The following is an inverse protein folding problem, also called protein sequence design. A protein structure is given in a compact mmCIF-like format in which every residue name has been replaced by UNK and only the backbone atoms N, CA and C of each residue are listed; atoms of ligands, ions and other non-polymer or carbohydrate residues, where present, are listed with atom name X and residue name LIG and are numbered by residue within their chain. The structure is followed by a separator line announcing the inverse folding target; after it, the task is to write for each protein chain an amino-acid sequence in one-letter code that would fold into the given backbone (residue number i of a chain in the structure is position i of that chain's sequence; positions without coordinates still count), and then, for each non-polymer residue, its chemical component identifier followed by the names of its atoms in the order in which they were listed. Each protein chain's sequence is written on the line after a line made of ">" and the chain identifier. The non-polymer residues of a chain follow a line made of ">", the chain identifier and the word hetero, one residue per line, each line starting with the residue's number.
data_IF_779182792283
#
_entry.id   IF_779182792283
#
_cell.length_a   1.000
_cell.length_b   1.000
_cell.length_c   1.000
_cell.angle_alpha   90.00
_cell.angle_beta   90.00
_cell.angle_gamma   90.00
#
_symmetry.space_group_name_H-M   'P 1'
#
loop_
_entity.id
_entity.type
_entity.pdbx_description
1 polymer ?
#
# COMPACT_ATOMS: atom_id res chain seq x y z
N UNK A 1 31.57 13.73 -15.18
CA UNK A 1 31.02 13.73 -13.91
C UNK A 1 29.37 13.50 -13.62
N UNK A 2 29.28 12.12 -13.77
CA UNK A 2 28.03 11.35 -13.50
C UNK A 2 27.10 11.97 -12.19
N UNK A 3 26.38 12.64 -12.01
CA UNK A 3 25.30 12.83 -10.93
C UNK A 3 24.77 11.50 -10.36
N UNK A 4 25.44 10.39 -9.98
CA UNK A 4 24.38 9.71 -9.00
C UNK A 4 23.47 10.24 -7.94
N UNK A 5 22.27 10.32 -8.12
CA UNK A 5 20.89 11.22 -8.11
C UNK A 5 20.72 10.19 -6.57
N UNK A 6 21.58 10.05 -5.57
CA UNK A 6 21.55 9.03 -4.45
C UNK A 6 20.33 9.48 -3.80
N UNK A 7 19.12 8.36 -4.12
CA UNK A 7 17.57 8.69 -3.74
C UNK A 7 17.74 8.64 -2.42
N UNK A 8 18.20 9.64 -1.61
CA UNK A 8 18.42 9.12 -0.15
C UNK A 8 16.82 8.65 0.64
N UNK A 9 16.83 7.23 0.58
CA UNK A 9 15.82 6.75 1.52
C UNK A 9 15.59 7.06 2.91
N UNK A 10 14.41 7.70 3.11
CA UNK A 10 14.12 8.73 4.02
C UNK A 10 13.20 7.55 4.48
N UNK A 11 13.51 7.56 6.08
CA UNK A 11 13.06 6.61 6.93
C UNK A 11 12.66 7.71 7.91
N UNK A 12 11.01 7.40 8.93
CA UNK A 12 10.79 7.89 9.79
C UNK A 12 10.91 7.04 11.33
N UNK A 13 10.52 8.09 12.52
CA UNK A 13 10.96 7.82 13.45
C UNK A 13 9.40 7.73 14.02
N UNK A 14 8.72 7.58 14.68
CA UNK A 14 7.12 7.82 15.20
C UNK A 14 7.71 7.92 16.74
N UNK A 15 7.37 9.33 17.31
CA UNK A 15 7.08 9.29 19.12
C UNK A 15 5.60 8.68 19.19
N UNK A 16 6.32 8.28 21.02
CA UNK A 16 4.90 8.25 21.76
C UNK A 16 3.83 9.01 21.61
N UNK A 17 3.46 10.29 21.18
CA UNK A 17 2.48 11.14 21.14
C UNK A 17 2.44 10.86 19.57
N UNK A 18 2.38 10.01 18.55
CA UNK A 18 1.83 10.15 17.50
C UNK A 18 2.84 10.98 16.31
N UNK A 19 3.63 12.14 16.76
CA UNK A 19 4.61 12.70 15.98
C UNK A 19 5.45 11.71 15.36
N UNK A 20 6.15 12.32 13.83
CA UNK A 20 6.61 11.35 12.75
C UNK A 20 7.71 12.54 12.53
N UNK A 21 8.99 11.81 12.71
CA UNK A 21 10.03 12.77 12.05
C UNK A 21 10.73 11.80 11.19
N UNK A 22 11.23 12.69 9.76
CA UNK A 22 12.29 11.78 8.91
C UNK A 22 13.63 12.02 9.14
N UNK A 23 14.12 10.65 8.79
CA UNK A 23 15.32 10.50 8.95
C UNK A 23 16.01 9.89 7.55
N UNK A 24 17.97 9.75 7.59
CA UNK A 24 18.15 9.60 5.93
C UNK A 24 18.84 8.53 6.76
N UNK A 25 19.72 8.53 7.77
CA UNK A 25 20.93 7.67 8.08
C UNK A 25 20.20 7.12 9.86
N UNK A 26 19.44 6.42 9.90
CA UNK A 26 19.01 5.46 11.51
C UNK A 26 20.10 5.30 12.33
N UNK A 27 20.90 4.47 11.46
CA UNK A 27 22.26 3.98 12.20
C UNK A 27 23.59 5.38 13.28
N UNK A 28 23.27 6.23 12.54
CA UNK A 28 24.34 7.45 12.88
C UNK A 28 23.15 8.40 14.00
N UNK A 29 21.87 7.83 14.55
CA UNK A 29 20.99 8.55 15.25
C UNK A 29 20.55 7.67 16.31
N UNK A 30 20.97 7.47 17.26
CA UNK A 30 20.12 6.70 18.79
C UNK A 30 19.40 7.30 19.07
N UNK A 31 19.00 8.78 19.25
CA UNK A 31 17.78 8.98 20.11
C UNK A 31 17.62 10.84 19.19
N UNK A 32 16.64 11.07 19.62
CA UNK A 32 16.08 12.34 18.87
C UNK A 32 14.53 13.17 19.99
N UNK A 33 14.87 14.48 20.41
CA UNK A 33 13.63 14.97 21.29
C UNK A 33 12.41 15.59 20.02
N UNK A 34 11.38 14.72 20.66
CA UNK A 34 10.44 15.18 20.18
C UNK A 34 9.70 17.06 20.87
N UNK A 35 10.10 17.19 19.39
CA UNK A 35 9.01 18.32 19.43
C UNK A 35 7.95 18.99 20.36
N UNK A 36 7.09 18.17 19.89
CA UNK A 36 5.90 18.56 20.49
C UNK A 36 5.69 18.25 22.06
N UNK A 37 6.33 17.14 22.24
CA UNK A 37 5.35 16.55 23.62
C UNK A 37 7.11 16.82 24.42
N UNK A 38 7.84 17.35 24.26
CA UNK A 38 9.22 17.45 24.82
C UNK A 38 10.28 15.73 25.37
N UNK A 39 9.58 14.71 25.15
CA UNK A 39 9.67 13.32 25.31
C UNK A 39 10.91 13.03 24.56
N UNK A 40 12.27 11.93 24.94
CA UNK A 40 13.36 11.67 24.27
C UNK A 40 12.65 10.50 23.90
N UNK A 41 12.99 10.02 22.36
CA UNK A 41 12.91 9.10 21.49
C UNK A 41 13.88 8.43 21.48
N UNK A 42 14.12 7.04 22.27
CA UNK A 42 15.26 6.19 21.79
C UNK A 42 14.67 5.61 20.68
N UNK A 43 15.71 5.87 19.42
CA UNK A 43 15.22 4.70 17.88
C UNK A 43 15.22 3.39 18.26
N UNK A 44 13.79 2.79 17.84
CA UNK A 44 14.41 0.83 17.43
C UNK A 44 13.84 0.66 16.79
N UNK A 45 13.27 -0.67 16.56
CA UNK A 45 12.46 -1.42 15.92
C UNK A 45 11.40 -1.04 15.31
N UNK A 46 10.56 -0.52 16.88
CA UNK A 46 8.88 -0.34 16.88
C UNK A 46 8.75 1.32 16.38
N UNK A 47 9.26 1.82 16.63
CA UNK A 47 9.33 3.14 16.42
C UNK A 47 9.76 3.93 14.81
N UNK A 48 10.91 2.71 14.09
CA UNK A 48 11.77 2.94 12.83
C UNK A 48 10.28 2.49 12.18
N UNK A 49 10.04 3.41 11.29
CA UNK A 49 8.99 3.42 9.95
C UNK A 49 9.86 2.91 8.59
N UNK A 50 10.30 2.02 7.82
CA UNK A 50 10.83 2.05 6.42
C UNK A 50 10.29 3.33 5.54
N UNK A 51 11.13 3.46 4.52
CA UNK A 51 10.52 4.58 3.12
C UNK A 51 9.39 4.64 3.10
N UNK A 52 8.72 3.14 2.57
CA UNK A 52 7.49 2.85 1.85
C UNK A 52 6.76 2.32 2.73
N UNK A 53 7.01 2.17 4.39
CA UNK A 53 5.82 1.92 5.07
C UNK A 53 4.60 2.45 5.56
N UNK A 54 3.73 2.30 5.80
CA UNK A 54 2.65 3.16 6.15
C UNK A 54 2.34 3.29 7.66
N UNK A 55 2.65 4.56 7.76
CA UNK A 55 2.55 5.43 9.29
C UNK A 55 0.80 5.62 10.01
N UNK A 56 -0.31 5.05 8.96
CA UNK A 56 -1.26 5.22 9.91
C UNK A 56 -1.53 4.42 10.85
N UNK A 57 -2.40 4.52 12.14
CA UNK A 57 -2.46 3.82 13.17
C UNK A 57 -2.81 2.90 13.21
N UNK A 58 -3.99 2.47 12.69
CA UNK A 58 -4.36 0.89 11.97
C UNK A 58 -3.80 0.52 11.07
N UNK A 59 -2.67 0.88 10.39
CA UNK A 59 -2.11 -0.26 9.66
C UNK A 59 -0.90 -0.69 10.78
N UNK A 60 0.17 0.20 12.06
CA UNK A 60 0.92 -0.11 12.61
C UNK A 60 -0.05 -1.62 13.39
N UNK A 61 -0.91 -1.08 13.85
CA UNK A 61 -1.88 -1.94 14.66
C UNK A 61 -2.12 -3.31 14.52
N UNK A 62 -2.20 -3.44 12.75
CA UNK A 62 -2.58 -4.70 12.20
C UNK A 62 -1.31 -5.59 11.21
N UNK A 63 0.18 -4.88 10.84
CA UNK A 63 0.64 -4.91 9.78
C UNK A 63 1.18 -6.26 10.42
N UNK A 64 1.32 -6.93 11.82
CA UNK A 64 1.84 -8.26 11.68
C UNK A 64 0.46 -9.07 12.63
N UNK A 65 -0.43 -8.96 12.26
CA UNK A 65 -1.98 -9.94 12.42
C UNK A 65 -2.20 -10.45 10.81
N UNK A 66 -2.55 -11.67 11.53
CA UNK A 66 -3.09 -12.88 10.33
C UNK A 66 -3.95 -11.82 8.85
N UNK A 67 -3.24 -12.54 7.65
CA UNK A 67 -3.74 -11.30 6.73
C UNK A 67 -5.46 -11.47 6.36
N UNK A 68 -5.93 -12.09 7.25
CA UNK A 68 -7.40 -12.53 6.83
C UNK A 68 -8.38 -11.23 7.92
N UNK A 69 -7.28 -10.89 8.95
CA UNK A 69 -8.03 -9.77 9.86
C UNK A 69 -7.62 -8.83 9.16
N UNK A 70 -6.54 -7.98 8.50
CA UNK A 70 -6.72 -7.05 8.03
C UNK A 70 -7.19 -7.05 6.48
N UNK A 71 -7.45 -7.97 6.03
CA UNK A 71 -8.23 -7.96 4.56
C UNK A 71 -9.70 -7.31 5.30
N UNK A 72 -10.27 -8.05 6.31
CA UNK A 72 -11.86 -7.70 6.81
C UNK A 72 -11.50 -6.43 7.54
N UNK A 73 -11.04 -6.02 7.74
CA UNK A 73 -10.44 -4.24 8.26
C UNK A 73 -10.76 -3.62 6.87
N UNK A 74 -9.76 -3.98 5.98
CA UNK A 74 -9.79 -3.06 5.00
C UNK A 74 -11.35 -2.99 4.36
N UNK A 75 -11.52 -3.74 4.23
CA UNK A 75 -13.08 -3.85 3.61
C UNK A 75 -14.17 -3.53 4.55
N UNK A 76 -13.98 -3.48 5.60
CA UNK A 76 -14.44 -2.05 6.52
C UNK A 76 -14.48 -1.02 6.36
N UNK A 77 -13.11 -0.55 6.29
CA UNK A 77 -12.33 0.99 6.12
C UNK A 77 -13.21 1.50 4.71
N UNK A 78 -13.13 0.84 3.69
CA UNK A 78 -13.42 0.48 2.25
C UNK A 78 -15.36 0.94 2.54
N UNK A 79 -16.08 0.02 3.39
CA UNK A 79 -17.94 0.61 3.11
C UNK A 79 -17.84 2.22 3.98
N UNK A 80 -16.60 2.31 5.34
CA UNK A 80 -16.77 3.59 5.36
C UNK A 80 -16.15 4.89 4.78
N UNK A 81 -15.86 4.58 3.52
CA UNK A 81 -15.60 5.49 2.71
C UNK A 81 -13.75 5.80 2.29
N UNK A 82 -13.19 5.04 3.59
CA UNK A 82 -12.27 5.44 4.81
C UNK A 82 -10.87 4.65 3.29
N UNK A 83 -10.56 4.67 2.19
CA UNK A 83 -10.19 3.87 1.32
C UNK A 83 -8.51 3.75 1.60
N UNK A 84 -8.26 5.49 1.65
CA UNK A 84 -6.65 5.67 2.04
C UNK A 84 -6.12 4.53 3.27
N UNK A 85 -7.15 4.83 4.50
CA UNK A 85 -6.50 3.81 5.29
C UNK A 85 -6.38 2.06 5.11
N UNK A 86 -7.24 2.11 4.43
CA UNK A 86 -7.35 0.37 3.72
C UNK A 86 -6.39 0.35 2.91
N UNK A 87 -6.03 1.08 1.79
CA UNK A 87 -5.07 0.77 1.31
C UNK A 87 -3.50 0.07 1.30
N UNK A 88 -2.86 0.49 2.72
CA UNK A 88 -1.86 -0.16 3.03
C UNK A 88 -1.83 -1.19 3.81
N UNK A 89 -3.41 -1.85 3.91
CA UNK A 89 -3.80 -3.30 4.63
C UNK A 89 -3.82 -4.02 4.36
N UNK A 90 -4.20 -3.78 2.45
CA UNK A 90 -4.05 -4.40 1.34
C UNK A 90 -2.92 -4.65 0.63
N UNK A 91 -2.06 -3.78 0.64
CA UNK A 91 -0.51 -3.87 0.16
C UNK A 91 0.53 -4.81 0.89
N UNK A 92 0.14 -5.08 2.24
CA UNK A 92 0.63 -5.64 3.47
C UNK A 92 0.52 -7.31 2.96
N UNK A 93 -0.89 -7.41 2.65
CA UNK A 93 -1.20 -8.87 2.33
C UNK A 93 -0.73 -9.12 0.59
N UNK A 94 -0.79 -8.53 0.03
CA UNK A 94 0.03 -8.79 -1.56
C UNK A 94 1.75 -8.81 -1.32
N UNK A 95 2.30 -8.34 -0.55
CA UNK A 95 3.92 -8.22 -0.20
C UNK A 95 4.17 -9.66 0.21
N UNK A 96 2.64 -10.02 1.18
CA UNK A 96 3.55 -11.46 1.73
C UNK A 96 3.08 -12.70 0.65
N UNK A 97 2.96 -12.44 -0.68
CA UNK A 97 2.81 -13.07 -1.88
C UNK A 97 1.40 -14.40 -1.35
N UNK A 98 0.53 -14.01 -0.79
CA UNK A 98 -0.40 -14.79 -0.68
C UNK A 98 -1.59 -14.54 -1.68
N UNK A 99 -2.04 -15.28 -2.36
CA UNK A 99 -2.66 -15.42 -3.91
C UNK A 99 -4.65 -15.39 -3.16
N UNK A 100 -4.54 -13.92 -2.27
CA UNK A 100 -5.79 -13.92 -1.60
C UNK A 100 -6.65 -12.83 -2.60
N UNK A 101 -7.83 -13.53 -3.10
CA UNK A 101 -8.53 -12.61 -4.08
C UNK A 101 -9.39 -11.01 -3.89
N UNK A 102 -9.27 -11.31 -2.69
CA UNK A 102 -10.16 -10.19 -1.78
C UNK A 102 -9.22 -9.02 -1.46
N UNK A 103 -7.99 -9.12 -1.18
CA UNK A 103 -6.61 -8.24 -1.66
C UNK A 103 -6.79 -7.69 -2.48
N UNK A 104 -6.35 -8.21 -3.18
CA UNK A 104 -5.99 -7.82 -5.25
C UNK A 104 -6.98 -6.99 -5.39
N UNK A 105 -8.71 -7.10 -4.90
CA UNK A 105 -9.23 -6.35 -5.45
C UNK A 105 -9.49 -5.43 -4.72
N UNK A 106 -9.46 -5.52 -2.96
CA UNK A 106 -9.28 -4.31 -2.41
C UNK A 106 -8.29 -3.58 -2.38
N UNK A 107 -7.12 -3.77 -3.71
CA UNK A 107 -5.80 -2.57 -3.85
C UNK A 107 -6.57 -2.10 -5.27
N UNK A 108 -7.01 -3.34 -6.18
CA UNK A 108 -7.79 -2.89 -7.11
C UNK A 108 -8.48 -1.32 -7.21
N UNK A 109 -9.31 -1.25 -5.92
CA UNK A 109 -10.35 -0.54 -5.74
C UNK A 109 -9.96 0.56 -5.05
N UNK A 110 -8.79 0.36 -4.40
CA UNK A 110 -8.03 1.73 -3.38
C UNK A 110 -7.46 2.39 -4.75
N UNK A 111 -6.86 2.06 -5.51
CA UNK A 111 -6.01 2.24 -6.95
C UNK A 111 -7.02 3.26 -7.78
N UNK A 112 -8.06 2.71 -7.77
CA UNK A 112 -9.37 3.29 -8.81
C UNK A 112 -9.86 4.18 -8.01
N UNK A 113 -10.02 4.39 -6.66
CA UNK A 113 -10.25 5.58 -6.29
C UNK A 113 -9.15 6.83 -6.25
N UNK A 114 -7.88 6.39 -6.00
CA UNK A 114 -6.86 7.25 -5.78
C UNK A 114 -6.55 7.45 -7.74
N UNK A 115 -7.63 7.37 -8.99
CA UNK A 115 -7.25 7.50 -10.07
C UNK A 115 -5.89 7.05 -10.40
N UNK A 116 -5.10 5.83 -9.84
CA UNK A 116 -3.92 5.04 -10.20
C UNK A 116 -4.45 4.53 -11.37
N UNK A 117 -5.38 4.38 -12.33
CA UNK A 117 -6.06 3.49 -13.50
C UNK A 117 -5.22 2.46 -13.57
N UNK A 118 -3.74 2.31 -14.27
CA UNK A 118 -3.23 0.99 -14.70
C UNK A 118 -2.87 0.24 -13.40
N UNK A 119 -2.50 1.18 -12.07
CA UNK A 119 -2.26 -0.16 -11.22
C UNK A 119 -3.76 -0.41 -11.07
N UNK A 120 -4.82 -0.06 -10.70
CA UNK A 120 -6.02 -0.52 -10.69
C UNK A 120 -5.99 -1.49 -11.62
N UNK A 121 -5.77 -1.84 -12.78
CA UNK A 121 -5.77 -2.50 -13.91
C UNK A 121 -5.44 -4.12 -13.52
N UNK A 122 -3.91 -3.41 -13.29
CA UNK A 122 -2.82 -4.63 -13.03
C UNK A 122 -3.77 -5.50 -11.78
N UNK A 123 -4.24 -4.74 -10.48
CA UNK A 123 -4.19 -5.66 -9.42
C UNK A 123 -5.72 -6.45 -9.53
N UNK A 124 -7.11 -5.48 -10.07
CA UNK A 124 -8.37 -6.37 -10.81
C UNK A 124 -7.65 -7.35 -11.78
N UNK A 125 -7.03 -7.61 -12.70
CA UNK A 125 -6.82 -8.33 -13.46
C UNK A 125 -6.64 -9.78 -12.85
N UNK A 126 -5.56 -9.43 -11.59
CA UNK A 126 -5.35 -10.43 -10.54
C UNK A 126 -6.65 -11.29 -9.86
N UNK A 127 -7.52 -10.60 -9.39
CA UNK A 127 -8.79 -10.18 -8.80
C UNK A 127 -9.52 -11.63 -9.45
N UNK A 128 -9.68 -11.10 -10.53
CA UNK A 128 -10.69 -11.42 -12.02
C UNK A 128 -9.79 -12.79 -12.36
N UNK A 129 -8.41 -13.02 -12.49
CA UNK A 129 -7.88 -14.75 -12.66
C UNK A 129 -8.39 -15.80 -11.39
N UNK A 130 -8.29 -15.16 -9.99
CA UNK A 130 -8.53 -15.83 -8.86
C UNK A 130 -10.48 -15.55 -8.83
N UNK A 131 -10.99 -15.32 -9.21
CA UNK A 131 -12.27 -15.68 -9.46
C UNK A 131 -13.07 -14.64 -8.27
N UNK A 132 -12.75 -13.46 -8.49
CA UNK A 132 -13.02 -12.47 -7.54
C UNK A 132 -14.45 -12.08 -8.23
N UNK A 133 -15.81 -12.30 -7.49
CA UNK A 133 -17.37 -12.00 -7.82
C UNK A 133 -17.23 -10.44 -8.76
N UNK A 134 -16.95 -9.40 -8.21
CA UNK A 134 -16.88 -7.83 -8.59
C UNK A 134 -15.26 -7.18 -9.36
N UNK A 135 -14.63 -7.98 -9.60
CA UNK A 135 -13.37 -7.50 -10.30
C UNK A 135 -13.39 -7.34 -11.77
N UNK A 136 -14.21 -8.27 -12.56
CA UNK A 136 -14.39 -8.32 -13.73
C UNK A 136 -14.92 -7.19 -14.45
N UNK A 137 -16.61 -6.89 -13.24
CA UNK A 137 -17.02 -5.33 -13.77
C UNK A 137 -16.28 -3.88 -13.54
N UNK A 138 -15.49 -4.03 -12.10
CA UNK A 138 -14.31 -2.80 -12.00
C UNK A 138 -13.44 -2.70 -13.10
N UNK A 139 -13.11 -3.67 -13.31
CA UNK A 139 -11.89 -3.94 -14.35
C UNK A 139 -12.56 -3.49 -15.84
N UNK A 140 -13.51 -3.65 -16.66
CA UNK A 140 -13.79 -3.43 -17.50
C UNK A 140 -13.76 -1.34 -17.40
N UNK A 141 -14.63 -0.91 -16.01
CA UNK A 141 -14.70 0.03 -16.24
C UNK A 141 -13.36 0.95 -16.19
N UNK A 142 -12.10 0.24 -15.55
CA UNK A 142 -11.33 0.95 -15.81
C UNK A 142 -10.64 1.02 -16.67
N UNK A 143 -10.68 -0.33 -17.66
CA UNK A 143 -10.16 -0.10 -19.50
C UNK A 143 -10.92 0.60 -20.08
N UNK A 144 -12.19 0.70 -19.74
CA UNK A 144 -12.88 1.86 -20.57
C UNK A 144 -12.40 3.22 -20.28
N UNK A 145 -12.28 3.90 -18.95
CA UNK A 145 -11.30 5.01 -18.75
C UNK A 145 -10.14 4.87 -19.01
N UNK A 146 -9.57 4.05 -19.57
CA UNK A 146 -7.81 4.11 -19.92
C UNK A 146 -7.88 4.30 -21.49
N UNK A 147 -9.18 3.96 -22.15
CA UNK A 147 -9.69 3.92 -23.61
C UNK A 147 -8.39 2.63 -24.41
N UNK A 148 -8.58 1.54 -23.66
CA UNK A 148 -7.65 0.63 -23.62
C UNK A 148 -8.48 0.09 -24.82
N UNK A 149 -8.42 -0.03 -26.38
CA UNK A 149 -9.16 -1.39 -27.19
C UNK A 149 -8.60 -2.03 -27.59
N UNK A 150 -9.32 -3.39 -27.67
CA UNK A 150 -8.86 -4.73 -27.60
C UNK A 150 -8.04 -5.04 -29.21
N UNK A 151 -8.28 -3.89 -29.62
CA UNK A 151 -7.88 -3.85 -31.36
C UNK A 151 -6.16 -4.33 -31.50
N UNK A 152 -5.53 -3.87 -30.02
CA UNK A 152 -3.80 -3.71 -30.29
C UNK A 152 -3.27 -5.02 -29.27
N UNK A 153 -3.89 -5.92 -29.07
CA UNK A 153 -2.97 -7.25 -28.34
C UNK A 153 -3.00 -8.20 -28.97
N UNK A 154 -2.26 -8.56 -29.57
CA UNK A 154 -1.93 -9.61 -30.34
C UNK A 154 -2.32 -10.85 -29.93
N UNK A 155 -3.20 -11.22 -29.70
CA UNK A 155 -3.99 -12.70 -29.39
C UNK A 155 -3.42 -13.60 -30.65
N UNK A 156 -2.25 -13.96 -30.45
CA UNK A 156 -1.56 -15.21 -30.79
C UNK A 156 -0.77 -15.69 -29.83
N UNK A 157 -0.60 -17.04 -28.93
CA UNK A 157 -0.15 -17.39 -28.72
C UNK A 157 -0.83 -18.79 -29.63
N UNK A 158 -0.36 -18.75 -30.91
CA UNK A 158 -0.45 -20.08 -31.49
C UNK A 158 0.72 -20.86 -31.09
N UNK A 159 0.09 -21.95 -30.91
CA UNK A 159 0.07 -23.51 -30.50
C UNK A 159 1.73 -23.97 -31.62
#
# INVERSE_FOLDING_TARGET
>A
MLYHKEISETYHVMCSCGQIYPIVKPDLIEQLTCGVCGKIIKINQENLLEPNESNTAIYRKLKNHPPMERIVEGVRLIKEGKWELALPLFQSVVIENKPVREAFYGLGYCYYREKKYLDSLAFLGVAMYLGHPHAQALYEKVKQILKIDESNIPTKLEE
#
